data_IF_450259448194
#
_entry.id   IF_450259448194
#
_cell.length_a   1.000
_cell.length_b   1.000
_cell.length_c   1.000
_cell.angle_alpha   90.00
_cell.angle_beta   90.00
_cell.angle_gamma   90.00
#
_symmetry.space_group_name_H-M   'P 1'
#
loop_
_entity.id
_entity.type
_entity.pdbx_description
1 polymer ?
#
# COMPACT_ATOMS: atom_id res chain seq x y z
N UNK A 1 4.89 26.89 -3.06
CA UNK A 1 5.62 25.79 -4.01
C UNK A 1 5.14 25.16 -5.14
N UNK A 2 5.74 25.71 -6.28
CA UNK A 2 5.20 25.44 -8.00
C UNK A 2 5.70 23.77 -7.79
N UNK A 3 4.70 22.81 -7.10
CA UNK A 3 4.37 21.72 -7.70
C UNK A 3 4.01 21.13 -8.99
N UNK A 4 3.83 19.95 -9.58
CA UNK A 4 2.96 19.81 -11.00
C UNK A 4 2.37 18.77 -10.27
N UNK A 5 1.45 18.30 -10.57
CA UNK A 5 0.49 17.28 -10.18
C UNK A 5 -0.59 17.16 -11.28
N UNK A 6 -0.74 15.36 -11.55
CA UNK A 6 -2.01 15.24 -12.04
C UNK A 6 -2.64 14.32 -11.64
N UNK A 7 -4.59 13.83 -12.06
CA UNK A 7 -5.15 12.47 -11.44
C UNK A 7 -5.23 11.94 -12.54
N UNK A 8 -5.52 10.65 -12.30
CA UNK A 8 -5.69 9.65 -13.76
C UNK A 8 -6.99 8.90 -12.49
N UNK A 9 -7.90 9.14 -12.85
CA UNK A 9 -9.24 8.68 -12.86
C UNK A 9 -9.12 7.02 -13.65
N UNK A 10 -8.77 5.95 -12.77
CA UNK A 10 -8.93 4.42 -13.32
C UNK A 10 -9.09 3.37 -11.92
N UNK A 11 -9.64 2.44 -12.50
CA UNK A 11 -9.64 0.91 -11.64
C UNK A 11 -8.10 -0.12 -12.09
N UNK A 12 -7.97 0.23 -10.43
CA UNK A 12 -6.41 -0.61 -10.64
C UNK A 12 -6.46 -2.84 -10.76
N UNK A 13 -7.46 -2.80 -10.74
CA UNK A 13 -7.73 -4.00 -11.02
C UNK A 13 -7.27 -4.80 -11.98
N UNK A 14 -7.57 -4.31 -12.95
CA UNK A 14 -7.26 -4.44 -14.76
C UNK A 14 -5.99 -3.78 -15.09
N UNK A 15 -5.12 -4.64 -15.29
CA UNK A 15 -3.88 -4.23 -15.98
C UNK A 15 -3.37 -3.62 -17.06
N UNK A 16 -4.15 -3.25 -18.23
CA UNK A 16 -4.32 -2.36 -19.18
C UNK A 16 -4.54 -1.13 -18.23
N UNK A 17 -5.35 -0.43 -17.12
CA UNK A 17 -5.54 0.59 -16.64
C UNK A 17 -4.38 1.16 -15.92
N UNK A 18 -3.04 0.08 -14.92
CA UNK A 18 -1.99 0.30 -14.53
C UNK A 18 -1.22 0.69 -15.21
N UNK A 19 -1.24 0.11 -16.88
CA UNK A 19 -0.23 0.26 -17.69
C UNK A 19 -0.41 1.92 -18.57
N UNK A 20 -1.82 2.16 -18.15
CA UNK A 20 -1.90 3.67 -18.63
C UNK A 20 -1.84 4.62 -17.97
N UNK A 21 -1.93 4.44 -16.65
CA UNK A 21 -1.47 5.57 -15.21
C UNK A 21 -0.29 5.23 -15.33
N UNK A 22 1.02 4.55 -15.80
CA UNK A 22 2.55 4.85 -15.68
C UNK A 22 2.67 5.00 -16.96
N UNK A 23 2.19 5.04 -18.27
CA UNK A 23 2.38 5.91 -19.59
C UNK A 23 1.68 7.51 -19.28
N UNK A 24 0.39 7.75 -18.51
CA UNK A 24 0.53 9.24 -18.57
C UNK A 24 1.46 9.91 -17.49
N UNK A 25 2.16 8.97 -16.43
CA UNK A 25 3.16 10.00 -15.53
C UNK A 25 3.87 10.21 -16.88
N UNK A 26 4.37 8.88 -17.37
CA UNK A 26 5.36 9.60 -18.00
C UNK A 26 5.50 10.36 -18.83
N UNK A 27 4.50 10.09 -20.18
CA UNK A 27 4.24 11.20 -20.58
C UNK A 27 4.00 12.61 -20.06
N UNK A 28 3.67 13.11 -18.79
CA UNK A 28 3.57 14.71 -18.13
C UNK A 28 5.05 14.74 -17.48
N UNK A 29 5.77 13.71 -17.24
CA UNK A 29 6.99 14.04 -16.15
C UNK A 29 8.17 13.55 -16.72
N UNK A 30 8.09 12.80 -17.95
CA UNK A 30 9.28 12.15 -18.61
C UNK A 30 9.92 11.40 -17.66
N UNK A 31 9.87 10.78 -16.52
CA UNK A 31 10.23 9.92 -15.75
C UNK A 31 9.62 9.39 -14.35
N UNK A 32 9.97 8.28 -13.73
CA UNK A 32 9.55 7.93 -13.15
C UNK A 32 10.22 7.44 -11.64
N UNK A 33 10.80 7.89 -10.67
CA UNK A 33 11.62 7.64 -9.59
C UNK A 33 11.27 6.76 -8.76
N UNK A 34 9.92 7.16 -7.99
CA UNK A 34 9.11 6.90 -6.81
C UNK A 34 7.59 5.90 -7.53
N UNK A 35 7.44 4.72 -6.90
CA UNK A 35 6.13 4.16 -7.12
C UNK A 35 5.77 3.89 -5.96
N UNK A 36 4.71 4.92 -5.44
CA UNK A 36 3.69 4.03 -4.18
C UNK A 36 2.52 3.45 -4.20
N UNK A 37 2.24 2.09 -4.22
CA UNK A 37 1.23 1.14 -3.92
C UNK A 37 0.60 1.54 -2.55
N UNK A 38 -0.26 2.55 -2.56
CA UNK A 38 -1.08 2.46 -1.37
C UNK A 38 -2.32 2.23 -1.81
N UNK A 39 -2.76 2.48 -2.90
CA UNK A 39 -4.60 1.97 -2.55
C UNK A 39 -5.02 0.71 -2.56
N UNK A 40 -5.98 1.09 -1.67
CA UNK A 40 -6.68 -0.34 -0.77
C UNK A 40 -8.51 -0.51 -0.83
N UNK A 41 -8.69 -2.00 -0.53
CA UNK A 41 -10.07 -1.70 -0.22
C UNK A 41 -10.08 -2.37 0.86
N UNK A 42 -11.30 -2.76 1.72
CA UNK A 42 -11.44 -3.27 3.02
C UNK A 42 -13.11 -3.53 3.50
N UNK A 43 -13.24 -4.56 3.53
CA UNK A 43 -14.31 -5.08 4.01
C UNK A 43 -14.61 -5.86 5.33
N UNK A 44 -15.49 -5.69 5.71
CA UNK A 44 -15.53 -6.22 7.25
C UNK A 44 -16.17 -7.57 6.75
N UNK A 45 -15.88 -8.41 7.40
CA UNK A 45 -16.02 -9.82 7.44
C UNK A 45 -15.50 -10.98 8.57
N UNK A 46 -16.39 -10.97 9.29
CA UNK A 46 -15.81 -12.17 10.72
C UNK A 46 -15.73 -13.54 10.40
N UNK A 47 -16.96 -14.02 9.48
CA UNK A 47 -16.87 -15.15 9.32
C UNK A 47 -16.83 -15.41 7.84
N UNK A 48 -15.79 -16.38 7.63
CA UNK A 48 -15.22 -17.04 6.48
C UNK A 48 -15.93 -17.14 5.28
N UNK A 49 -17.07 -17.71 5.86
CA UNK A 49 -18.37 -18.76 4.79
C UNK A 49 -19.13 -17.60 4.18
N UNK A 50 -18.96 -15.98 5.31
CA UNK A 50 -19.81 -14.77 4.47
C UNK A 50 -18.83 -13.96 3.31
N UNK A 51 -17.65 -14.81 3.54
CA UNK A 51 -16.44 -13.67 2.15
C UNK A 51 -16.97 -14.49 0.72
N UNK A 52 -17.66 -13.79 -0.06
CA UNK A 52 -17.95 -13.63 -1.46
C UNK A 52 -17.16 -13.79 -2.22
N UNK A 53 -17.05 -14.69 -3.51
CA UNK A 53 -16.21 -14.84 -4.78
C UNK A 53 -16.05 -13.43 -5.12
N UNK A 54 -16.76 -12.90 -5.27
CA UNK A 54 -16.64 -11.81 -6.12
C UNK A 54 -15.80 -10.64 -4.99
N UNK A 55 -16.02 -10.40 -3.41
CA UNK A 55 -15.81 -9.99 -2.39
C UNK A 55 -14.02 -9.97 -2.52
N UNK A 56 -13.69 -11.70 -2.79
CA UNK A 56 -12.17 -11.89 -2.29
C UNK A 56 -11.48 -11.28 -4.19
N UNK A 57 -12.02 -11.86 -5.21
CA UNK A 57 -11.71 -11.18 -6.25
C UNK A 57 -11.70 -9.90 -6.28
N UNK A 58 -12.49 -8.95 -5.79
CA UNK A 58 -12.56 -7.04 -5.37
C UNK A 58 -11.25 -7.05 -4.39
N UNK A 59 -10.86 -7.62 -3.22
CA UNK A 59 -9.48 -6.90 -2.49
C UNK A 59 -8.42 -7.47 -3.14
N UNK A 60 -8.70 -8.90 -3.45
CA UNK A 60 -6.87 -9.44 -4.13
C UNK A 60 -6.82 -8.50 -5.49
N UNK A 61 -7.52 -7.85 -5.87
CA UNK A 61 -7.74 -7.24 -7.52
C UNK A 61 -7.15 -5.86 -7.17
N UNK A 62 -7.66 -5.43 -5.86
CA UNK A 62 -7.48 -3.74 -5.67
C UNK A 62 -6.03 -4.07 -5.37
N UNK A 63 -6.08 -4.92 -3.89
CA UNK A 63 -4.84 -4.49 -2.71
C UNK A 63 -3.91 -5.69 -3.32
N UNK A 64 -3.51 -6.22 -3.96
CA UNK A 64 -2.57 -7.44 -4.43
C UNK A 64 -2.55 -7.49 -6.12
N UNK A 65 -3.39 -7.23 -6.66
CA UNK A 65 -2.87 -7.38 -8.51
C UNK A 65 -1.84 -6.57 -9.00
N UNK A 66 -3.20 -5.40 -8.36
CA UNK A 66 -2.85 -3.94 -8.71
C UNK A 66 -1.08 -3.64 -8.79
N UNK A 67 -0.68 -4.14 -7.20
CA UNK A 67 0.45 -3.91 -7.09
C UNK A 67 1.84 -4.54 -8.32
N UNK A 68 1.36 -5.80 -8.52
CA UNK A 68 2.20 -6.71 -9.63
C UNK A 68 1.91 -5.40 -10.71
N UNK A 69 0.75 -5.48 -11.66
CA UNK A 69 0.69 -4.63 -12.39
C UNK A 69 0.95 -3.15 -13.09
N UNK A 70 0.75 -2.32 -11.77
CA UNK A 70 1.70 -1.41 -11.67
C UNK A 70 3.34 -1.13 -11.66
N UNK A 71 3.85 -2.23 -10.81
CA UNK A 71 5.06 -2.40 -10.69
C UNK A 71 5.78 -3.09 -11.86
N UNK A 72 5.25 -3.74 -12.39
CA UNK A 72 5.25 -4.58 -13.68
C UNK A 72 4.85 -3.37 -14.81
N UNK A 73 4.38 -2.60 -15.24
CA UNK A 73 4.55 -1.31 -15.98
C UNK A 73 5.89 -0.31 -15.35
N UNK A 74 5.77 0.54 -14.45
CA UNK A 74 6.70 0.57 -13.66
C UNK A 74 8.62 1.02 -13.95
N UNK A 75 8.69 -1.06 -13.58
CA UNK A 75 10.14 -1.04 -14.41
C UNK A 75 10.55 -0.93 -15.63
N UNK A 76 9.58 -0.83 -16.64
CA UNK A 76 10.13 -0.40 -17.82
C UNK A 76 10.71 0.76 -17.84
N UNK A 77 10.43 2.13 -16.87
CA UNK A 77 10.58 3.12 -17.15
C UNK A 77 11.85 3.69 -15.44
N UNK A 78 11.69 2.94 -14.67
CA UNK A 78 11.93 2.99 -13.65
C UNK A 78 13.69 2.76 -13.94
N UNK A 79 14.85 3.30 -12.73
CA UNK A 79 16.52 3.60 -13.12
C UNK A 79 17.22 3.69 -12.20
N UNK A 80 17.92 2.79 -12.28
CA UNK A 80 18.58 2.47 -11.02
C UNK A 80 18.50 3.79 -9.93
N UNK A 81 18.93 3.63 -8.73
CA UNK A 81 18.24 4.60 -7.05
C UNK A 81 17.00 4.53 -7.00
N UNK A 82 15.93 3.88 -8.38
CA UNK A 82 14.64 4.27 -7.79
C UNK A 82 14.11 3.80 -6.86
N UNK A 83 13.07 3.82 -6.33
CA UNK A 83 12.02 3.45 -4.71
C UNK A 83 10.47 3.06 -5.16
N UNK A 84 10.09 2.08 -5.10
CA UNK A 84 9.19 0.92 -4.54
C UNK A 84 8.76 0.94 -3.02
N UNK A 85 7.60 1.50 -2.37
CA UNK A 85 6.72 1.49 -1.63
C UNK A 85 5.70 0.93 -1.36
N UNK A 86 5.37 -0.35 -1.13
CA UNK A 86 3.79 -1.20 -1.28
C UNK A 86 3.15 -0.76 0.36
N UNK A 87 1.99 -0.72 0.64
CA UNK A 87 1.59 -0.55 1.84
C UNK A 87 0.95 -1.34 2.28
N UNK A 88 1.18 -2.06 3.08
CA UNK A 88 0.78 -3.14 3.59
C UNK A 88 -0.12 -2.69 4.97
N UNK A 89 -0.84 -3.59 6.32
CA UNK A 89 -1.16 -2.88 7.19
C UNK A 89 -0.41 -3.98 8.67
N UNK A 90 -0.82 -3.08 9.81
CA UNK A 90 -0.30 -4.15 10.79
C UNK A 90 -1.20 -5.53 11.37
N UNK A 91 -2.25 -5.60 10.76
CA UNK A 91 -3.21 -6.54 10.50
C UNK A 91 -2.62 -7.49 10.19
N UNK A 92 -1.11 -7.73 8.88
CA UNK A 92 -0.45 -8.59 8.46
C UNK A 92 -0.07 -9.60 9.66
N UNK A 93 0.34 -8.86 10.59
CA UNK A 93 1.34 -8.90 11.88
C UNK A 93 0.65 -9.39 13.02
N UNK A 94 -0.54 -8.78 13.34
CA UNK A 94 -1.36 -9.05 14.26
C UNK A 94 -2.97 -9.05 13.76
N UNK A 95 -3.26 -9.68 13.44
CA UNK A 95 -4.76 -10.21 12.56
C UNK A 95 -5.81 -9.88 13.71
N UNK A 96 -6.88 -8.92 13.27
CA UNK A 96 -7.81 -8.64 14.47
C UNK A 96 -9.29 -9.92 13.97
N UNK A 97 -8.78 -10.43 12.55
CA UNK A 97 -10.18 -11.38 12.07
C UNK A 97 -11.74 -10.54 11.46
N UNK A 98 -11.34 -9.48 11.47
CA UNK A 98 -12.74 -8.75 11.11
C UNK A 98 -12.38 -8.52 9.58
N UNK A 99 -11.81 -8.81 9.17
CA UNK A 99 -11.86 -8.66 7.49
C UNK A 99 -10.40 -9.86 6.68
N UNK A 100 -10.96 -11.00 6.93
CA UNK A 100 -9.70 -11.97 7.06
C UNK A 100 -9.38 -12.19 5.10
N UNK A 101 -10.11 -11.30 4.14
CA UNK A 101 -9.76 -11.41 3.21
C UNK A 101 -8.24 -9.99 2.88
N UNK A 102 -8.62 -8.86 3.63
CA UNK A 102 -8.13 -7.76 3.99
C UNK A 102 -6.68 -7.75 4.49
N UNK A 103 -6.90 -8.87 5.69
CA UNK A 103 -5.57 -9.27 6.08
C UNK A 103 -4.67 -10.33 5.37
N UNK A 104 -5.17 -11.30 4.94
CA UNK A 104 -4.66 -11.98 4.27
C UNK A 104 -3.79 -11.02 2.77
N UNK A 105 -4.76 -10.35 2.27
CA UNK A 105 -3.83 -9.39 1.10
C UNK A 105 -3.02 -8.55 1.32
N UNK A 106 -2.89 -8.27 3.12
CA UNK A 106 -2.12 -7.15 3.32
C UNK A 106 -0.04 -8.13 3.87
N UNK A 107 -0.50 -9.45 3.92
CA UNK A 107 0.12 -10.09 4.25
C UNK A 107 1.22 -10.80 3.09
N UNK A 108 0.31 -11.01 1.78
CA UNK A 108 0.40 -11.12 0.54
C UNK A 108 1.56 -9.86 -0.09
N UNK A 109 1.36 -8.93 0.45
CA UNK A 109 1.86 -7.71 0.00
C UNK A 109 3.53 -7.26 0.89
N UNK A 110 3.48 -7.83 1.99
CA UNK A 110 5.06 -8.32 2.57
C UNK A 110 5.45 -8.92 1.76
N UNK A 111 5.41 -10.38 1.65
CA UNK A 111 5.85 -11.48 1.06
C UNK A 111 6.70 -10.98 -0.50
N UNK A 112 5.42 -10.38 -1.26
CA UNK A 112 5.32 -9.78 -2.71
C UNK A 112 7.07 -8.96 -2.06
N UNK A 113 7.06 -7.57 -1.58
CA UNK A 113 8.16 -6.99 -0.69
C UNK A 113 9.39 -7.55 -0.90
N UNK A 114 9.21 -8.50 0.09
CA UNK A 114 10.43 -9.37 0.12
C UNK A 114 10.92 -9.68 -1.17
N UNK A 115 10.08 -10.75 -1.74
CA UNK A 115 10.51 -11.39 -2.59
C UNK A 115 11.28 -10.25 -3.87
N UNK A 116 10.39 -9.45 -4.15
CA UNK A 116 10.93 -8.30 -5.27
C UNK A 116 12.01 -7.81 -4.81
N UNK A 117 12.47 -6.96 -3.96
CA UNK A 117 13.51 -6.94 -3.34
C UNK A 117 15.22 -7.23 -3.60
N UNK A 118 14.56 -8.67 -3.67
CA UNK A 118 16.19 -9.76 -4.14
C UNK A 118 16.22 -9.89 -5.95
N UNK A 119 14.49 -9.29 -6.59
CA UNK A 119 15.30 -9.40 -8.00
C UNK A 119 15.42 -8.23 -8.42
N UNK A 120 15.29 -6.89 -7.83
CA UNK A 120 15.57 -6.25 -8.22
C UNK A 120 16.66 -5.27 -7.98
N UNK A 121 17.92 -5.80 -6.88
CA UNK A 121 19.23 -5.50 -6.55
C UNK A 121 20.14 -5.16 -7.43
N UNK A 122 20.15 -6.16 -9.02
CA UNK A 122 20.87 -5.87 -9.65
C UNK A 122 20.20 -4.90 -10.99
N UNK A 123 19.27 -4.28 -10.43
CA UNK A 123 18.57 -3.07 -11.39
C UNK A 123 19.00 -2.15 -10.28
N UNK A 124 19.52 -1.92 -9.16
CA UNK A 124 19.94 -0.85 -8.55
C UNK A 124 18.55 -0.12 -7.37
N UNK A 125 17.35 -0.38 -7.53
CA UNK A 125 15.74 -0.38 -7.49
C UNK A 125 15.30 -0.62 -6.52
N UNK A 126 15.16 0.25 -4.72
CA UNK A 126 15.15 -0.45 -3.46
C UNK A 126 13.24 -0.82 -3.80
N UNK A 127 12.57 -1.82 -2.77
CA UNK A 127 11.12 -1.82 -2.74
C UNK A 127 11.31 -2.49 -0.77
N UNK A 128 10.62 -1.35 -0.30
CA UNK A 128 10.15 -1.87 0.66
C UNK A 128 8.49 -1.22 1.25
N UNK A 129 8.18 -1.88 1.96
CA UNK A 129 6.99 -1.64 2.78
C UNK A 129 7.00 -0.69 4.07
N UNK A 130 5.80 -0.29 4.08
CA UNK A 130 4.98 0.33 5.08
C UNK A 130 4.04 -0.28 6.00
N UNK A 131 3.54 -0.57 7.19
CA UNK A 131 2.95 -1.27 7.65
C UNK A 131 2.03 -0.45 8.45
N UNK A 132 1.27 0.43 8.45
CA UNK A 132 0.18 1.32 9.30
C UNK A 132 -0.46 0.50 10.66
N UNK A 133 -0.43 1.51 11.66
CA UNK A 133 -1.31 0.82 12.44
C UNK A 133 -2.90 1.22 12.14
N UNK A 134 -3.83 1.56 13.33
CA UNK A 134 -4.99 2.48 13.34
C UNK A 134 -4.69 3.75 12.93
N UNK A 135 -5.04 3.98 11.64
CA UNK A 135 -5.38 5.41 10.99
C UNK A 135 -6.76 6.14 10.55
N UNK A 136 -6.79 7.18 11.01
CA UNK A 136 -7.30 8.19 10.67
C UNK A 136 -7.91 8.06 9.06
N UNK A 137 -8.40 7.19 8.63
CA UNK A 137 -8.68 7.32 6.96
C UNK A 137 -10.02 7.36 6.13
N UNK A 138 -10.50 7.65 5.10
CA UNK A 138 -11.46 7.45 4.73
C UNK A 138 -11.95 6.08 4.63
N UNK A 139 -10.97 5.08 4.64
CA UNK A 139 -11.15 3.87 4.58
C UNK A 139 -12.04 3.27 5.38
N UNK A 140 -11.95 3.49 6.90
CA UNK A 140 -12.01 3.32 8.26
C UNK A 140 -13.94 3.56 8.38
N UNK A 141 -14.71 4.79 7.48
CA UNK A 141 -15.83 4.99 7.45
C UNK A 141 -16.71 4.05 6.39
N UNK A 142 -15.77 3.79 5.52
CA UNK A 142 -16.22 3.16 4.28
C UNK A 142 -16.48 1.61 4.63
N UNK A 143 -15.69 0.84 5.57
CA UNK A 143 -15.68 -0.06 5.62
C UNK A 143 -16.98 -0.63 7.12
N UNK A 144 -16.68 0.20 8.06
CA UNK A 144 -16.98 -0.04 9.71
C UNK A 144 -17.99 0.52 9.99
N UNK A 145 -18.68 0.32 10.77
CA UNK A 145 -19.98 1.12 11.22
C UNK A 145 -19.79 2.51 11.85
N UNK A 146 -20.48 3.38 12.29
CA UNK A 146 -20.27 4.40 13.44
C UNK A 146 -19.49 4.43 14.60
N UNK A 147 -20.48 3.14 15.58
CA UNK A 147 -20.02 2.67 16.64
C UNK A 147 -18.53 2.30 16.85
N UNK A 148 -18.02 1.48 15.67
CA UNK A 148 -16.53 0.90 15.86
C UNK A 148 -15.59 2.44 15.13
N UNK A 149 -16.02 3.33 14.65
CA UNK A 149 -15.36 4.60 13.65
C UNK A 149 -15.25 5.46 15.27
N UNK A 150 -16.09 5.75 15.87
CA UNK A 150 -16.60 6.61 16.84
C UNK A 150 -15.23 6.11 17.91
N UNK A 151 -14.79 4.74 17.96
CA UNK A 151 -13.73 4.37 18.98
C UNK A 151 -12.70 3.93 18.30
N UNK A 152 -12.45 3.73 16.73
CA UNK A 152 -10.85 3.35 16.11
C UNK A 152 -9.57 4.18 16.89
N UNK A 153 -9.40 3.29 17.11
CA UNK A 153 -7.55 3.67 17.61
C UNK A 153 -7.60 3.75 19.22
N UNK A 154 -8.79 4.58 19.99
CA UNK A 154 -9.39 4.35 21.11
C UNK A 154 -7.91 3.21 22.45
N UNK A 155 -8.11 1.44 21.71
CA UNK A 155 -7.49 0.92 22.59
C UNK A 155 -5.91 0.60 22.09
N UNK A 156 -5.25 1.57 21.50
CA UNK A 156 -4.05 1.31 21.09
C UNK A 156 -3.22 1.99 22.38
N UNK A 157 -2.08 1.90 22.55
CA UNK A 157 -1.27 2.73 24.06
C UNK A 157 -1.13 4.26 23.82
N UNK A 158 -1.50 4.55 22.55
CA UNK A 158 -1.43 6.17 22.32
C UNK A 158 -3.05 7.02 22.96
N UNK A 159 -3.81 5.72 23.12
CA UNK A 159 -5.50 6.09 23.39
C UNK A 159 -6.01 7.13 22.18
N UNK A 160 -5.28 6.93 20.70
CA UNK A 160 -5.97 7.28 19.30
C UNK A 160 -5.49 6.56 18.18
N UNK A 161 -5.77 7.15 17.13
CA UNK A 161 -5.78 6.25 16.22
C UNK A 161 -4.69 7.01 15.74
N UNK A 162 -3.44 7.28 14.76
CA UNK A 162 -2.67 8.00 13.78
C UNK A 162 -3.28 9.08 12.66
N UNK A 163 -2.76 10.34 12.68
CA UNK A 163 -3.37 10.39 11.66
C UNK A 163 -3.02 10.26 10.05
N UNK A 164 -2.65 10.96 9.33
CA UNK A 164 -1.59 9.89 7.60
C UNK A 164 -0.83 11.05 7.58
N UNK A 165 -0.46 12.50 8.64
CA UNK A 165 0.35 12.98 8.29
C UNK A 165 1.56 12.27 9.55
N UNK A 166 1.42 11.19 10.35
CA UNK A 166 1.63 10.82 11.21
C UNK A 166 2.74 9.61 10.63
N UNK A 167 2.23 9.09 9.52
CA UNK A 167 2.46 7.78 8.23
C UNK A 167 2.98 8.65 7.35
N UNK A 168 2.91 9.04 6.79
CA UNK A 168 3.43 10.10 5.74
C UNK A 168 5.14 10.53 5.99
N UNK A 169 5.49 10.27 6.81
CA UNK A 169 7.29 10.29 7.06
C UNK A 169 8.08 9.63 6.61
N UNK A 170 7.19 8.21 7.11
CA UNK A 170 7.89 7.00 6.57
C UNK A 170 7.89 6.77 5.20
N UNK A 171 7.21 7.02 4.50
CA UNK A 171 7.00 7.01 2.76
C UNK A 171 8.14 7.74 2.10
N UNK A 172 8.37 9.18 3.18
CA UNK A 172 9.31 10.24 2.70
C UNK A 172 10.95 9.71 2.96
N UNK A 173 10.95 8.80 3.66
CA UNK A 173 12.44 7.77 4.48
C UNK A 173 12.54 7.03 3.52
N UNK A 174 11.13 6.07 3.29
CA UNK A 174 12.16 5.21 2.20
C UNK A 174 11.87 5.74 0.79
N UNK A 175 11.30 6.78 0.45
CA UNK A 175 11.57 7.58 -1.15
C UNK A 175 13.23 8.29 -1.29
N UNK A 176 13.59 8.20 0.40
CA UNK A 176 14.86 9.51 0.25
C UNK A 176 16.00 8.51 -0.04
N UNK A 177 17.23 9.13 0.08
CA UNK A 177 18.58 8.42 -0.25
C UNK A 177 19.10 7.81 1.42
N UNK A 178 18.18 8.90 2.35
CA UNK A 178 18.33 8.25 3.71
C UNK A 178 18.03 6.56 3.99
N UNK A 179 17.56 6.19 3.05
CA UNK A 179 16.98 4.97 3.20
C UNK A 179 17.83 3.76 2.05
N UNK A 180 18.94 4.58 1.59
CA UNK A 180 19.87 4.03 0.64
C UNK A 180 20.45 2.15 0.78
N UNK A 181 20.68 2.08 1.99
CA UNK A 181 20.63 0.50 2.41
C UNK A 181 19.49 -0.14 3.03
N UNK A 182 18.50 0.38 2.72
CA UNK A 182 17.52 -0.31 2.93
C UNK A 182 16.63 -0.84 2.43
N UNK A 183 16.49 -1.93 1.91
CA UNK A 183 15.83 -2.87 0.63
C UNK A 183 15.10 -4.43 1.28
N UNK A 184 13.94 -4.35 0.92
CA UNK A 184 13.08 -5.69 1.78
C UNK A 184 12.50 -5.64 2.64
N UNK A 185 12.51 -4.38 3.63
CA UNK A 185 12.37 -4.37 4.68
C UNK A 185 10.79 -3.77 4.92
N UNK A 186 9.70 -3.78 6.03
CA UNK A 186 8.81 -3.48 6.23
C UNK A 186 8.85 -2.91 7.60
N UNK A 187 8.42 -1.55 7.52
CA UNK A 187 8.49 -0.47 8.53
C UNK A 187 7.21 -0.53 9.03
N UNK A 188 7.28 -0.62 10.34
CA UNK A 188 5.87 -0.96 10.82
C UNK A 188 5.49 0.30 11.33
N UNK A 189 4.59 1.30 11.40
CA UNK A 189 4.11 2.46 12.43
C UNK A 189 3.10 2.54 12.82
N UNK A 190 2.75 1.97 14.13
CA UNK A 190 1.73 1.80 14.84
C UNK A 190 2.18 2.06 16.19
N UNK A 191 1.43 1.96 17.46
CA UNK A 191 1.58 2.09 18.41
C UNK A 191 1.46 0.78 18.96
N UNK A 192 2.32 0.56 20.19
CA UNK A 192 2.67 -0.63 20.62
C UNK A 192 2.73 -1.36 21.82
#
# INVERSE_FOLDING_TARGET
MGRRCITIAADIRFEKNCQFIVEQTIRSFGKLDILVNNAAVLFQSNQLENITRNQLELTFGVNVFSCFYLTKAALHYMKPGGSIINTSSIAAFKPYGLAVDYEASKGAIVAFTGSLSRTLLSRGIRVNCIAPGETRTPLIPAAFTPEIVASWGTQTPMGRAAQPFEIAPGFVFLASDDSSYITGQTLRIYAQ
#
